data_IF_523865771838
#
_entry.id   IF_523865771838
#
_cell.length_a   1.000
_cell.length_b   1.000
_cell.length_c   1.000
_cell.angle_alpha   90.00
_cell.angle_beta   90.00
_cell.angle_gamma   90.00
#
_symmetry.space_group_name_H-M   'P 1'
#
loop_
_entity.id
_entity.type
_entity.pdbx_description
1 polymer ?
#
# COMPACT_ATOMS: atom_id res chain seq x y z
N UNK A 1 20.82 -9.97 -15.94
CA UNK A 1 19.38 -9.90 -15.11
C UNK A 1 18.74 -9.09 -15.46
N UNK A 2 17.05 -9.80 -15.80
CA UNK A 2 16.14 -9.14 -15.92
C UNK A 2 16.07 -8.08 -15.04
N UNK A 3 15.26 -7.01 -15.35
CA UNK A 3 14.87 -5.60 -14.64
C UNK A 3 13.84 -6.17 -13.70
N UNK A 4 12.74 -7.11 -13.59
CA UNK A 4 11.83 -7.16 -12.87
C UNK A 4 12.24 -8.61 -11.89
N UNK A 5 13.05 -9.02 -11.98
CA UNK A 5 13.63 -9.66 -11.84
C UNK A 5 14.85 -9.48 -10.15
N UNK A 6 15.01 -8.16 -10.59
CA UNK A 6 15.89 -7.22 -9.33
C UNK A 6 14.34 -6.32 -8.33
N UNK A 7 13.50 -6.23 -9.26
CA UNK A 7 11.93 -5.88 -8.49
C UNK A 7 11.87 -7.14 -7.46
N UNK A 8 11.63 -8.13 -7.73
CA UNK A 8 11.54 -9.25 -7.15
C UNK A 8 12.04 -9.42 -5.90
N UNK A 9 13.56 -9.63 -6.27
CA UNK A 9 14.36 -9.84 -5.30
C UNK A 9 14.69 -8.59 -4.51
N UNK A 10 14.33 -7.52 -4.73
CA UNK A 10 13.77 -6.11 -4.05
C UNK A 10 12.65 -6.81 -2.88
N UNK A 11 11.64 -7.29 -3.38
CA UNK A 11 10.61 -7.27 -2.93
C UNK A 11 10.83 -8.90 -1.44
N UNK A 12 11.71 -9.43 -2.24
CA UNK A 12 12.01 -10.59 -1.15
C UNK A 12 12.95 -9.66 0.32
N UNK A 13 13.17 -8.86 0.39
CA UNK A 13 13.60 -8.33 1.58
C UNK A 13 12.86 -7.92 2.09
N UNK A 14 11.72 -7.17 1.92
CA UNK A 14 10.16 -7.07 2.34
C UNK A 14 9.79 -8.34 3.11
N UNK A 15 9.79 -9.53 2.20
CA UNK A 15 8.90 -10.52 2.54
C UNK A 15 10.04 -10.95 4.15
N UNK A 16 10.86 -10.86 4.13
CA UNK A 16 12.05 -11.19 5.79
C UNK A 16 11.61 -10.20 6.41
N UNK A 17 11.81 -9.05 5.92
CA UNK A 17 10.93 -8.29 7.08
C UNK A 17 9.70 -8.54 8.22
N UNK A 18 8.42 -9.08 6.98
CA UNK A 18 7.49 -9.13 7.51
C UNK A 18 7.53 -10.51 8.10
N UNK A 19 8.26 -11.57 7.92
CA UNK A 19 8.43 -12.63 8.24
C UNK A 19 8.85 -12.62 9.86
N UNK A 20 10.18 -11.45 9.86
CA UNK A 20 10.69 -11.58 11.18
C UNK A 20 9.52 -10.98 12.10
N UNK A 21 8.70 -9.52 11.81
CA UNK A 21 7.89 -9.26 12.32
C UNK A 21 7.09 -9.79 13.17
N UNK A 22 6.27 -11.07 12.19
CA UNK A 22 5.71 -12.18 12.85
C UNK A 22 5.96 -13.04 13.52
N UNK A 23 7.32 -12.99 13.71
CA UNK A 23 7.89 -14.15 14.70
C UNK A 23 7.86 -13.39 16.50
N UNK A 24 8.55 -12.04 15.95
CA UNK A 24 8.38 -11.28 17.34
C UNK A 24 7.73 -10.31 17.64
N UNK A 25 6.78 -10.02 16.93
CA UNK A 25 5.67 -8.96 17.42
C UNK A 25 4.47 -9.21 16.82
N UNK A 26 3.65 -10.13 16.51
CA UNK A 26 2.19 -10.34 15.54
C UNK A 26 1.41 -9.61 16.18
N UNK A 27 1.31 -9.12 17.02
CA UNK A 27 0.08 -8.27 17.72
C UNK A 27 0.27 -6.51 17.66
N UNK A 28 1.77 -6.19 16.92
CA UNK A 28 2.00 -4.44 16.53
C UNK A 28 2.18 -3.79 17.75
N UNK A 29 2.40 -4.65 18.89
CA UNK A 29 2.26 -3.73 20.23
C UNK A 29 3.30 -4.03 21.40
N UNK A 30 4.33 -5.08 20.44
CA UNK A 30 5.70 -5.21 21.42
C UNK A 30 6.86 -4.97 21.32
N UNK A 31 7.82 -4.34 22.20
CA UNK A 31 9.26 -4.35 21.74
C UNK A 31 10.00 -5.57 21.35
N UNK A 32 10.79 -5.10 19.65
CA UNK A 32 11.75 -6.16 19.48
C UNK A 32 13.08 -6.08 19.66
N UNK A 33 13.64 -7.05 19.52
CA UNK A 33 15.23 -6.57 19.78
C UNK A 33 15.82 -5.95 19.19
N UNK A 34 16.88 -5.32 19.32
CA UNK A 34 17.32 -4.17 18.18
C UNK A 34 17.64 -4.31 16.75
N UNK A 35 18.29 -5.13 16.78
CA UNK A 35 18.89 -6.07 15.32
C UNK A 35 17.49 -6.26 14.29
N UNK A 36 15.85 -6.28 14.78
CA UNK A 36 15.10 -6.37 14.31
C UNK A 36 14.65 -5.28 13.54
N UNK A 37 14.72 -4.13 14.34
CA UNK A 37 14.52 -2.61 13.50
C UNK A 37 15.58 -2.08 12.59
N UNK A 38 16.87 -2.83 13.08
CA UNK A 38 17.79 -2.24 12.09
C UNK A 38 17.97 -3.30 11.08
N UNK A 39 17.28 -4.89 11.08
CA UNK A 39 17.16 -5.40 9.48
C UNK A 39 15.84 -4.93 9.21
N UNK A 40 14.79 -4.13 9.42
CA UNK A 40 13.61 -3.80 8.65
C UNK A 40 14.09 -2.69 8.14
N UNK A 41 14.99 -1.69 8.82
CA UNK A 41 15.70 -0.24 7.96
C UNK A 41 16.45 -0.90 6.75
N UNK A 42 17.48 -1.99 7.28
CA UNK A 42 18.17 -2.81 6.14
C UNK A 42 16.85 -3.24 4.65
N UNK A 43 16.32 -3.63 5.10
CA UNK A 43 15.25 -4.63 4.32
C UNK A 43 14.76 -3.74 3.38
N UNK A 44 14.28 -1.98 3.79
CA UNK A 44 13.43 -0.72 3.25
C UNK A 44 14.36 -0.71 2.09
N UNK A 45 15.66 -0.09 2.91
CA UNK A 45 16.50 0.35 1.62
C UNK A 45 17.03 -0.51 0.82
N UNK A 46 17.12 -1.56 0.67
CA UNK A 46 17.30 -2.29 -0.36
C UNK A 46 16.39 -3.01 -0.83
N UNK A 47 15.06 -2.81 -0.36
CA UNK A 47 14.15 -2.44 -1.58
C UNK A 47 13.77 -1.14 -2.62
N UNK A 48 13.82 -0.52 -1.94
CA UNK A 48 13.84 0.93 -2.32
C UNK A 48 15.10 0.92 -3.46
N UNK A 49 16.42 0.48 -2.96
CA UNK A 49 17.51 0.60 -3.78
C UNK A 49 17.59 -0.43 -5.29
N UNK A 50 17.07 -1.85 -4.77
CA UNK A 50 16.59 -2.14 -6.21
C UNK A 50 15.19 -2.19 -7.59
N UNK A 51 14.71 -1.68 -6.58
CA UNK A 51 13.47 -0.74 -7.49
C UNK A 51 14.01 0.50 -8.11
N UNK A 52 15.00 1.23 -7.78
CA UNK A 52 15.45 1.85 -8.59
C UNK A 52 16.58 1.85 -9.65
N UNK A 53 17.23 0.81 -8.97
CA UNK A 53 18.01 0.03 -9.67
C UNK A 53 17.27 -0.53 -10.82
N UNK A 54 15.60 -1.20 -10.75
CA UNK A 54 15.89 -2.07 -12.01
C UNK A 54 15.53 -1.38 -13.38
N UNK A 55 14.68 0.39 -13.36
CA UNK A 55 14.57 0.76 -14.38
C UNK A 55 15.81 1.33 -15.15
N UNK A 56 17.05 1.39 -14.26
CA UNK A 56 18.41 1.94 -14.99
C UNK A 56 18.94 0.75 -15.46
N UNK A 57 18.67 -0.50 -14.87
CA UNK A 57 19.28 -1.53 -15.54
C UNK A 57 17.96 -2.14 -16.93
N UNK A 58 16.83 -1.40 -17.12
CA UNK A 58 15.79 -1.60 -17.98
C UNK A 58 16.23 -0.74 -19.00
N UNK A 59 16.37 0.10 -19.30
CA UNK A 59 17.12 1.18 -20.27
C UNK A 59 18.47 0.35 -20.43
N UNK A 60 19.52 0.14 -19.71
CA UNK A 60 21.25 -0.32 -20.01
C UNK A 60 20.44 -1.50 -21.24
N UNK A 61 19.88 -1.88 -20.82
CA UNK A 61 19.38 -3.15 -21.51
C UNK A 61 18.48 -3.25 -22.28
N UNK A 62 18.09 -2.05 -22.94
CA UNK A 62 17.14 -2.08 -23.57
C UNK A 62 15.89 -3.26 -23.73
N UNK A 63 15.48 -3.11 -22.54
CA UNK A 63 13.79 -3.85 -21.67
C UNK A 63 13.00 -3.16 -21.02
N UNK A 64 12.48 -1.70 -22.06
CA UNK A 64 11.82 -1.19 -21.25
C UNK A 64 10.52 -1.00 -21.76
N UNK A 65 9.43 -1.49 -20.96
CA UNK A 65 8.34 -1.39 -21.92
C UNK A 65 7.25 -1.98 -20.63
N UNK A 66 5.70 -1.93 -20.93
CA UNK A 66 4.70 -1.82 -20.38
C UNK A 66 4.78 -3.47 -19.33
N UNK A 67 5.41 -4.51 -19.50
CA UNK A 67 5.24 -5.35 -18.29
C UNK A 67 6.60 -4.70 -17.14
N UNK A 68 7.69 -4.17 -17.62
CA UNK A 68 8.31 -3.69 -16.25
C UNK A 68 7.58 -2.66 -15.51
N UNK A 69 6.86 -1.69 -15.91
CA UNK A 69 5.98 -0.54 -15.35
C UNK A 69 4.89 -1.39 -14.43
N UNK A 70 4.39 -2.21 -15.30
CA UNK A 70 3.23 -2.88 -14.37
C UNK A 70 3.50 -4.12 -13.24
N UNK A 71 5.05 -4.60 -13.55
CA UNK A 71 5.80 -5.29 -12.13
C UNK A 71 5.89 -4.67 -11.17
N UNK A 72 6.98 -3.52 -11.57
CA UNK A 72 7.37 -2.64 -10.56
C UNK A 72 6.11 -2.15 -9.46
N UNK A 73 5.48 -1.43 -10.19
CA UNK A 73 4.25 -0.49 -9.77
C UNK A 73 2.94 -2.03 -9.10
N UNK A 74 2.83 -3.19 -9.98
CA UNK A 74 2.62 -3.98 -8.82
C UNK A 74 2.80 -4.69 -7.53
N UNK A 75 4.22 -4.47 -7.43
CA UNK A 75 5.01 -4.88 -6.25
C UNK A 75 4.70 -3.78 -5.44
N UNK A 76 4.93 -2.51 -5.83
CA UNK A 76 4.99 -1.57 -4.92
C UNK A 76 3.58 -1.71 -4.31
N UNK A 77 2.25 -1.72 -5.12
CA UNK A 77 1.12 -2.02 -4.03
C UNK A 77 0.64 -2.85 -3.34
N UNK A 78 1.63 -4.28 -3.15
CA UNK A 78 1.17 -4.90 -2.30
C UNK A 78 2.23 -4.46 -0.83
N UNK A 79 3.40 -4.04 -1.40
CA UNK A 79 4.68 -3.54 -0.87
C UNK A 79 3.87 -2.39 0.19
N UNK A 80 2.49 -1.20 0.03
CA UNK A 80 2.29 -0.67 0.32
C UNK A 80 1.34 -1.02 1.94
N UNK A 81 0.82 -2.05 1.72
CA UNK A 81 0.12 -2.29 3.32
C UNK A 81 1.47 -3.36 4.49
N UNK A 82 2.27 -4.19 3.30
CA UNK A 82 3.31 -4.45 4.29
C UNK A 82 4.10 -3.82 5.21
N UNK A 83 4.44 -2.98 4.60
CA UNK A 83 5.08 -1.77 4.81
C UNK A 83 4.47 -1.00 6.26
N UNK A 84 3.03 -0.80 6.28
CA UNK A 84 2.29 -0.12 7.17
C UNK A 84 2.39 -1.39 8.57
N UNK A 85 2.20 -2.75 8.47
CA UNK A 85 2.43 -3.12 9.32
C UNK A 85 3.97 -3.63 10.22
N UNK A 86 4.89 -3.24 9.34
CA UNK A 86 6.18 -2.97 9.85
C UNK A 86 5.85 -1.87 10.44
N UNK A 87 5.60 -0.78 9.78
CA UNK A 87 5.72 0.53 10.71
C UNK A 87 4.84 0.66 12.08
N UNK A 88 3.72 0.23 11.65
CA UNK A 88 2.85 -0.23 13.01
C UNK A 88 3.59 -0.50 14.23
N UNK A 89 4.51 -1.75 13.68
CA UNK A 89 5.18 -2.23 15.18
C UNK A 89 6.21 -1.50 15.32
N UNK A 90 7.00 -0.79 14.49
CA UNK A 90 8.00 0.07 14.79
C UNK A 90 7.63 1.27 15.78
N UNK A 91 6.77 1.72 15.59
CA UNK A 91 5.91 2.89 16.60
C UNK A 91 4.96 1.97 17.64
N UNK A 92 5.00 0.43 17.90
CA UNK A 92 4.10 -0.05 18.92
C UNK A 92 2.91 0.67 18.62
N UNK A 93 1.70 0.44 17.54
CA UNK A 93 0.51 0.93 17.37
C UNK A 93 -0.51 0.06 17.53
N UNK A 94 0.11 -1.31 17.57
CA UNK A 94 -0.64 -2.46 18.03
C UNK A 94 -2.18 -2.67 17.33
N UNK A 95 -2.88 -3.57 17.13
CA UNK A 95 -4.43 -3.84 16.85
C UNK A 95 -5.56 -2.79 16.73
N UNK A 96 -5.78 -1.56 16.16
CA UNK A 96 -6.71 -0.66 16.00
C UNK A 96 -6.39 0.45 15.33
N UNK A 97 -7.28 1.24 15.56
CA UNK A 97 -7.70 2.33 14.51
C UNK A 97 -6.39 3.19 14.26
N UNK A 98 -5.92 2.86 15.61
CA UNK A 98 -4.41 3.79 14.68
C UNK A 98 -3.49 3.42 13.81
N UNK A 99 -3.16 2.02 13.37
CA UNK A 99 -2.91 0.90 12.27
C UNK A 99 -3.79 0.84 11.13
N UNK A 100 -5.53 1.08 11.56
CA UNK A 100 -6.17 1.33 10.29
C UNK A 100 -6.06 2.50 9.42
N UNK A 101 -5.76 3.52 10.55
CA UNK A 101 -5.39 5.28 9.68
C UNK A 101 -4.27 5.21 9.07
N UNK A 102 -3.46 4.71 9.86
CA UNK A 102 -2.04 4.39 8.78
C UNK A 102 -1.77 3.66 7.18
N UNK A 103 -2.69 2.55 7.78
CA UNK A 103 -3.34 1.61 6.44
C UNK A 103 -3.97 2.70 5.60
N UNK A 104 -4.95 3.24 5.80
CA UNK A 104 -5.70 4.15 5.01
C UNK A 104 -5.12 5.46 4.37
N UNK A 105 -4.14 6.02 4.57
CA UNK A 105 -3.34 7.28 4.55
C UNK A 105 -2.19 6.52 3.39
N UNK A 106 -1.84 5.15 3.56
CA UNK A 106 -0.71 4.53 2.50
C UNK A 106 -1.46 4.21 1.48
N UNK A 107 -2.68 3.53 1.27
CA UNK A 107 -3.56 3.14 0.30
C UNK A 107 -4.11 3.99 -0.27
N UNK A 108 -4.65 4.97 0.62
CA UNK A 108 -4.93 6.51 -0.31
C UNK A 108 -3.76 7.07 -1.21
N UNK A 109 -2.78 7.39 -0.51
CA UNK A 109 -1.64 7.81 -1.46
C UNK A 109 -1.26 6.88 -2.46
N UNK A 110 -1.16 6.08 -2.31
CA UNK A 110 -0.58 5.13 -3.32
C UNK A 110 -1.74 4.98 -4.64
N UNK A 111 -3.15 4.86 -4.12
CA UNK A 111 -4.42 4.70 -5.36
C UNK A 111 -4.24 6.24 -6.13
N UNK A 112 -4.36 7.32 -5.49
CA UNK A 112 -4.65 8.56 -5.87
C UNK A 112 -3.55 9.09 -7.16
N UNK A 113 -1.99 8.62 -6.41
CA UNK A 113 -1.05 8.76 -7.18
C UNK A 113 -1.21 7.52 -8.55
N UNK A 114 -1.47 7.02 -8.45
CA UNK A 114 -1.86 5.53 -9.32
C UNK A 114 -3.04 6.37 -10.60
N UNK A 115 -4.27 7.10 -10.14
CA UNK A 115 -5.22 7.84 -10.31
C UNK A 115 -4.69 9.17 -10.90
N UNK A 116 -3.89 10.14 -10.64
CA UNK A 116 -3.28 10.63 -11.35
C UNK A 116 -2.40 10.55 -12.54
N UNK A 117 -1.49 9.25 -12.36
CA UNK A 117 -0.85 8.96 -13.36
C UNK A 117 -1.64 8.05 -14.85
N UNK A 118 -2.64 8.15 -14.47
CA UNK A 118 -3.90 7.46 -15.71
C UNK A 118 -4.61 8.24 -16.42
N UNK A 119 -4.65 9.82 -15.52
CA UNK A 119 -5.01 10.66 -16.26
C UNK A 119 -4.29 11.42 -16.94
N UNK A 120 -3.09 11.74 -16.28
CA UNK A 120 -1.40 12.62 -16.60
C UNK A 120 -1.06 11.59 -17.57
N UNK A 121 -0.92 10.96 -17.93
CA UNK A 121 -0.15 10.18 -18.36
C UNK A 121 1.49 10.38 -17.92
N UNK A 122 1.80 10.89 -17.03
CA UNK A 122 3.16 10.65 -16.27
C UNK A 122 3.18 10.85 -14.72
N UNK A 123 3.47 9.61 -14.30
CA UNK A 123 4.05 9.15 -12.92
C UNK A 123 4.70 10.51 -12.34
N UNK A 124 3.84 11.71 -12.10
CA UNK A 124 4.52 12.75 -11.28
C UNK A 124 5.11 12.59 -9.99
N UNK A 125 6.03 13.11 -9.68
CA UNK A 125 6.20 12.61 -7.94
C UNK A 125 6.39 13.83 -7.52
N UNK A 126 5.72 14.50 -6.18
CA UNK A 126 5.75 15.65 -5.69
C UNK A 126 6.77 16.34 -4.91
N UNK A 127 6.81 17.34 -4.41
CA UNK A 127 8.43 17.73 -3.62
C UNK A 127 8.50 16.76 -2.80
N UNK A 128 7.70 16.00 -1.99
CA UNK A 128 7.95 15.40 -0.53
C UNK A 128 7.16 14.10 -1.12
N UNK A 129 7.58 12.99 -1.53
CA UNK A 129 7.05 11.93 -2.20
C UNK A 129 7.30 10.81 -1.53
N UNK A 130 6.46 9.38 -1.44
CA UNK A 130 6.25 8.30 -0.94
C UNK A 130 7.59 7.64 -0.91
N UNK A 131 7.85 7.47 -2.44
CA UNK A 131 9.46 6.25 -2.59
C UNK A 131 10.19 7.10 -2.89
N UNK A 132 10.66 8.26 -2.15
CA UNK A 132 11.99 9.13 -1.58
C UNK A 132 11.70 9.49 -0.74
N UNK A 133 10.99 10.44 -0.44
CA UNK A 133 11.18 10.99 1.32
C UNK A 133 10.59 10.56 2.25
N UNK A 134 9.38 9.55 1.96
CA UNK A 134 8.59 9.02 2.84
C UNK A 134 9.27 7.51 3.27
N UNK A 135 10.35 7.05 2.29
CA UNK A 135 10.97 6.25 2.73
C UNK A 135 11.90 6.21 3.54
N UNK A 136 12.91 7.32 3.15
CA UNK A 136 14.04 7.79 4.27
C UNK A 136 13.40 8.43 5.06
N UNK A 137 12.60 8.46 5.84
CA UNK A 137 11.68 8.66 6.90
C UNK A 137 11.22 7.70 7.52
N UNK A 138 10.84 6.48 6.87
CA UNK A 138 11.30 5.50 7.61
C UNK A 138 11.81 4.37 8.02
N UNK A 139 13.02 4.92 6.97
CA UNK A 139 14.08 3.89 7.58
C UNK A 139 14.86 4.49 8.54
N UNK A 140 14.83 6.30 8.89
CA UNK A 140 15.27 7.08 10.34
C UNK A 140 14.22 6.28 11.36
N UNK A 141 13.05 6.25 10.98
CA UNK A 141 12.57 5.93 12.09
C UNK A 141 13.21 4.70 12.54
N UNK A 142 12.93 3.53 11.84
CA UNK A 142 13.41 2.08 12.40
C UNK A 142 15.06 2.14 12.83
N UNK A 143 15.77 3.47 11.93
CA UNK A 143 16.88 3.54 12.67
C UNK A 143 17.26 3.71 13.85
N UNK A 144 16.27 4.91 14.42
CA UNK A 144 16.50 5.61 15.58
C UNK A 144 15.58 4.34 16.36
N UNK A 145 14.63 3.19 15.98
CA UNK A 145 13.99 2.51 17.16
C UNK A 145 15.28 1.37 17.64
N UNK A 146 15.65 1.25 16.85
CA UNK A 146 16.99 0.08 16.61
C UNK A 146 18.12 0.54 17.87
N UNK A 147 18.44 2.25 17.67
CA UNK A 147 19.36 2.77 18.38
C UNK A 147 18.83 2.40 20.00
N UNK A 148 17.62 3.22 20.24
CA UNK A 148 16.68 3.30 21.26
C UNK A 148 16.36 1.92 22.16
N UNK A 149 16.28 0.58 21.32
CA UNK A 149 16.09 -0.87 21.66
C UNK A 149 14.53 -1.14 21.58
N UNK A 150 13.97 0.09 21.77
CA UNK A 150 12.40 0.11 22.11
C UNK A 150 11.15 0.75 21.10
N UNK A 151 10.27 0.36 20.89
CA UNK A 151 9.11 0.98 19.61
C UNK A 151 8.28 1.80 21.15
N UNK A 152 8.45 1.31 21.85
CA UNK A 152 7.44 1.90 22.92
C UNK A 152 7.90 3.33 23.31
N UNK A 153 9.10 3.67 23.51
CA UNK A 153 9.29 5.10 23.29
C UNK A 153 8.73 6.17 22.14
N UNK A 154 8.79 5.34 21.49
CA UNK A 154 6.77 6.04 20.54
C UNK A 154 6.20 6.40 20.93
N UNK A 155 5.61 5.94 22.02
CA UNK A 155 3.99 6.43 22.91
C UNK A 155 4.23 6.59 24.02
N UNK A 156 5.39 6.89 24.15
CA UNK A 156 5.73 8.48 25.58
C UNK A 156 5.57 9.59 25.07
N UNK A 157 4.68 10.50 25.70
CA UNK A 157 4.20 12.04 25.34
C UNK A 157 5.60 12.57 25.55
N UNK A 158 5.60 13.45 24.26
CA UNK A 158 7.10 14.05 23.29
C UNK A 158 7.58 14.79 24.81
N UNK A 159 7.07 15.76 25.56
CA UNK A 159 7.71 16.39 26.46
C UNK A 159 8.64 15.45 27.63
N UNK A 160 7.62 14.28 27.79
CA UNK A 160 8.57 12.75 28.95
C UNK A 160 9.89 12.52 28.15
N UNK A 161 9.75 12.16 26.36
CA UNK A 161 10.33 11.44 25.98
C UNK A 161 11.95 11.91 25.67
N UNK A 162 11.45 13.78 25.82
CA UNK A 162 12.55 14.53 25.52
C UNK A 162 13.14 14.96 26.52
N UNK A 163 12.94 14.62 28.12
CA UNK A 163 13.12 15.55 29.42
C UNK A 163 13.13 16.69 29.44
N UNK A 164 11.78 17.60 28.23
CA UNK A 164 11.95 18.63 28.64
C UNK A 164 10.10 19.19 29.72
N UNK A 165 10.53 20.25 30.43
CA UNK A 165 9.29 20.29 31.15
C UNK A 165 8.17 21.26 30.33
N UNK A 166 7.27 20.85 30.50
CA UNK A 166 6.33 21.28 29.56
C UNK A 166 5.80 23.02 30.23
N UNK A 167 5.74 23.66 29.44
CA UNK A 167 5.39 25.25 29.80
C UNK A 167 3.73 24.84 30.49
N UNK A 168 4.05 25.80 31.99
CA UNK A 168 2.66 25.49 32.51
C UNK A 168 1.22 25.89 31.91
N UNK A 169 1.16 27.10 30.95
CA UNK A 169 0.47 27.46 30.34
C UNK A 169 -0.61 26.80 29.43
N UNK A 170 0.26 25.55 28.88
CA UNK A 170 -0.32 23.94 28.08
C UNK A 170 -1.22 24.03 28.45
N UNK A 171 -2.16 23.56 27.83
CA UNK A 171 -3.16 22.38 28.15
C UNK A 171 -2.86 21.09 28.00
N UNK A 172 -3.24 20.45 29.04
CA UNK A 172 -2.71 19.00 29.31
C UNK A 172 -3.32 18.08 28.39
N UNK A 173 -3.96 17.98 27.55
CA UNK A 173 -4.22 17.70 25.75
C UNK A 173 -2.91 17.58 25.14
N UNK A 174 -1.92 18.55 25.13
CA UNK A 174 -1.10 19.09 24.66
C UNK A 174 0.07 18.89 25.19
N UNK A 175 0.25 18.33 26.49
CA UNK A 175 1.29 18.22 27.05
C UNK A 175 1.43 16.47 27.07
N UNK A 176 0.41 15.59 26.58
CA UNK A 176 0.58 14.18 27.08
C UNK A 176 0.14 13.68 25.21
N UNK A 177 0.39 14.52 24.25
CA UNK A 177 0.44 14.12 22.85
C UNK A 177 1.87 13.19 22.95
N UNK A 178 1.94 11.96 22.35
CA UNK A 178 2.92 11.44 22.14
C UNK A 178 3.41 11.71 20.44
N UNK A 179 4.90 11.36 20.49
CA UNK A 179 5.64 11.20 19.59
C UNK A 179 4.64 10.56 18.23
N UNK A 180 4.28 9.08 17.96
CA UNK A 180 3.16 8.74 17.67
C UNK A 180 2.37 9.82 17.42
N UNK A 181 1.77 9.85 17.88
CA UNK A 181 0.17 11.30 17.51
C UNK A 181 1.05 12.34 16.43
N UNK A 182 2.27 12.82 16.81
CA UNK A 182 2.79 14.08 16.07
C UNK A 182 2.71 13.29 15.00
N UNK A 183 3.68 12.50 14.27
CA UNK A 183 3.37 11.24 13.09
C UNK A 183 2.21 11.62 12.34
N UNK A 184 1.34 10.37 13.25
CA UNK A 184 -0.58 10.31 12.78
C UNK A 184 -0.23 11.80 12.04
N UNK A 185 -0.53 13.28 12.87
CA UNK A 185 -0.65 14.36 12.33
C UNK A 185 -0.11 14.63 10.91
N UNK A 186 1.32 14.73 11.13
CA UNK A 186 1.94 15.06 10.00
C UNK A 186 1.94 13.90 9.30
N UNK A 187 1.60 13.09 9.24
CA UNK A 187 1.19 11.99 7.78
C UNK A 187 -0.21 12.28 7.62
N UNK A 188 -1.21 12.91 7.91
CA UNK A 188 -2.53 13.33 7.89
C UNK A 188 -2.38 14.18 6.79
N UNK A 189 -1.26 15.56 7.57
CA UNK A 189 -0.94 17.01 6.63
C UNK A 189 -0.33 16.42 5.15
N UNK A 190 0.17 15.74 4.82
CA UNK A 190 1.54 15.03 3.85
C UNK A 190 0.16 14.34 2.75
N UNK A 191 -0.47 13.75 3.31
CA UNK A 191 -1.78 13.15 2.60
C UNK A 191 -2.62 14.09 2.06
N UNK A 192 -3.01 15.02 2.82
CA UNK A 192 -3.83 16.01 2.07
C UNK A 192 -3.15 16.64 0.89
N UNK A 193 -1.90 17.35 1.67
CA UNK A 193 -1.07 17.80 0.24
C UNK A 193 -0.95 17.52 -0.60
N UNK A 194 -0.79 16.02 -0.62
CA UNK A 194 -0.58 14.97 -1.63
C UNK A 194 -2.15 14.62 -2.36
N UNK A 195 -3.15 14.83 -2.02
CA UNK A 195 -4.36 14.06 -2.10
C UNK A 195 -4.54 15.45 -3.87
N UNK A 196 -4.09 17.02 -2.66
CA UNK A 196 -4.78 17.96 -3.70
C UNK A 196 -3.78 18.42 -4.78
N UNK A 197 -2.19 18.22 -4.42
CA UNK A 197 -1.69 18.25 -5.60
C UNK A 197 -2.02 17.49 -6.62
N UNK A 198 -2.34 15.99 -6.37
CA UNK A 198 -2.52 15.41 -7.38
C UNK A 198 -4.03 15.31 -8.15
N UNK A 199 -4.54 16.34 -7.52
CA UNK A 199 -6.16 16.80 -8.18
C UNK A 199 -5.74 18.13 -9.11
N UNK A 200 -4.82 18.96 -8.47
CA UNK A 200 -4.68 20.03 -9.10
C UNK A 200 -3.82 19.33 -11.09
N UNK A 201 -3.28 18.32 -10.71
CA UNK A 201 -2.30 18.10 -11.50
C UNK A 201 -3.32 17.61 -12.48
N UNK A 202 -4.22 16.77 -12.31
CA UNK A 202 -5.10 15.82 -13.01
C UNK A 202 -5.96 16.87 -13.88
N UNK A 203 -6.28 18.03 -13.21
CA UNK A 203 -7.01 18.99 -13.61
C UNK A 203 -6.61 19.99 -14.33
N UNK A 204 -5.10 20.09 -14.31
CA UNK A 204 -4.67 20.92 -15.63
C UNK A 204 -4.36 19.98 -16.84
N UNK A 205 -4.02 18.76 -16.73
CA UNK A 205 -3.70 17.81 -17.82
C UNK A 205 -5.05 18.06 -18.42
N UNK A 206 -6.02 17.59 -18.12
CA UNK A 206 -7.73 17.58 -18.86
C UNK A 206 -7.94 18.70 -19.13
N UNK A 207 -8.11 19.84 -18.20
CA UNK A 207 -8.11 21.27 -19.01
C UNK A 207 -7.50 21.59 -20.65
N UNK A 208 -6.09 20.87 -20.33
CA UNK A 208 -4.69 21.44 -21.43
C UNK A 208 -5.79 20.73 -22.92
N UNK A 209 -6.20 19.38 -22.42
CA UNK A 209 -6.93 18.40 -23.77
C UNK A 209 -8.51 18.97 -23.50
N UNK A 210 -9.14 19.85 -23.18
CA UNK A 210 -10.11 20.39 -23.28
C UNK A 210 -11.30 19.53 -22.68
N UNK A 211 -10.33 18.68 -21.74
CA UNK A 211 -11.92 17.59 -21.36
C UNK A 211 -12.30 18.11 -20.04
N UNK A 212 -13.55 17.38 -18.99
CA UNK A 212 -13.99 17.87 -18.35
C UNK A 212 -13.60 17.30 -16.70
N UNK A 213 -12.88 18.25 -16.29
CA UNK A 213 -12.60 17.44 -14.74
C UNK A 213 -12.99 16.72 -14.29
N UNK A 214 -14.63 17.10 -14.10
CA UNK A 214 -15.64 16.37 -12.95
C UNK A 214 -15.58 14.58 -12.97
N UNK A 215 -15.23 14.19 -14.30
CA UNK A 215 -15.58 13.22 -15.08
C UNK A 215 -14.15 12.40 -13.77
N UNK A 216 -13.04 12.85 -13.54
CA UNK A 216 -12.09 12.11 -13.25
C UNK A 216 -12.16 11.59 -12.03
N UNK A 217 -12.72 13.06 -11.30
CA UNK A 217 -12.88 12.34 -9.75
C UNK A 217 -13.88 11.45 -9.52
N UNK A 218 -14.77 10.88 -10.75
CA UNK A 218 -15.72 9.66 -10.16
C UNK A 218 -14.56 8.37 -10.41
N UNK A 219 -13.21 8.19 -10.71
CA UNK A 219 -12.56 7.28 -10.35
C UNK A 219 -11.91 6.91 -8.86
N UNK A 220 -12.06 8.58 -8.51
CA UNK A 220 -12.10 8.03 -6.80
C UNK A 220 -13.19 7.40 -5.92
N UNK A 221 -14.79 7.26 -6.19
CA UNK A 221 -15.61 6.72 -5.59
C UNK A 221 -14.85 4.88 -5.43
N UNK A 222 -14.10 3.94 -6.27
CA UNK A 222 -14.02 2.93 -6.20
C UNK A 222 -13.31 2.86 -4.87
N UNK A 223 -12.11 3.52 -4.50
CA UNK A 223 -11.08 3.60 -3.34
C UNK A 223 -11.79 4.42 -2.02
N UNK A 224 -12.59 4.97 -1.91
CA UNK A 224 -13.46 5.66 -1.03
C UNK A 224 -14.55 4.57 -0.68
N UNK A 225 -15.27 4.05 -1.27
CA UNK A 225 -16.22 2.91 -1.30
C UNK A 225 -15.65 1.93 -0.60
N UNK A 226 -14.40 1.37 -1.07
CA UNK A 226 -13.54 0.52 -0.29
C UNK A 226 -12.92 0.72 1.01
N UNK A 227 -12.91 2.20 1.22
CA UNK A 227 -12.26 2.69 2.74
C UNK A 227 -13.87 2.58 3.58
N UNK A 228 -14.58 3.34 3.02
CA UNK A 228 -15.81 3.01 3.67
C UNK A 228 -16.32 1.88 4.25
N UNK A 229 -16.13 0.34 3.64
CA UNK A 229 -16.83 -0.62 3.65
C UNK A 229 -15.75 -0.95 4.75
N UNK A 230 -14.65 -0.80 4.66
CA UNK A 230 -13.02 -1.36 5.50
C UNK A 230 -13.80 -0.98 7.02
N UNK A 231 -13.96 0.80 7.16
CA UNK A 231 -14.66 1.36 8.09
C UNK A 231 -15.57 0.64 8.77
N UNK A 232 -16.71 0.59 8.08
CA UNK A 232 -17.80 -0.38 8.20
C UNK A 232 -17.90 -1.70 9.30
N UNK A 233 -17.01 -2.25 8.32
CA UNK A 233 -16.58 -3.56 8.84
C UNK A 233 -16.00 -4.20 9.72
N UNK A 234 -14.82 -3.18 10.31
CA UNK A 234 -14.18 -2.95 11.56
C UNK A 234 -14.55 -2.47 12.43
N UNK A 235 -15.64 -1.85 12.39
CA UNK A 235 -16.61 -0.39 13.46
C UNK A 235 -17.74 -1.68 14.05
N UNK A 236 -18.07 -2.15 13.16
CA UNK A 236 -19.39 -3.59 13.48
C UNK A 236 -18.86 -5.10 13.75
N UNK A 237 -17.29 -4.97 13.92
CA UNK A 237 -16.83 -6.72 14.17
C UNK A 237 -15.40 -6.07 15.06
N UNK A 238 -15.08 -5.85 16.15
CA UNK A 238 -13.77 -5.39 17.07
C UNK A 238 -13.49 -6.22 17.50
N UNK A 239 -13.87 -7.81 17.23
CA UNK A 239 -13.09 -8.97 17.68
C UNK A 239 -12.06 -9.35 16.33
N UNK A 240 -12.17 -8.74 14.81
CA UNK A 240 -11.17 -8.60 14.17
C UNK A 240 -10.57 -7.21 13.65
N UNK A 241 -11.15 -6.05 14.56
CA UNK A 241 -10.31 -4.88 14.72
C UNK A 241 -8.91 -5.26 15.91
N UNK A 242 -9.39 -5.17 17.02
CA UNK A 242 -8.61 -5.70 18.31
C UNK A 242 -7.69 -6.91 18.35
N UNK A 243 -8.13 -7.95 17.80
CA UNK A 243 -7.59 -9.57 18.05
C UNK A 243 -6.90 -9.69 16.88
N UNK A 244 -7.85 -9.90 15.47
CA UNK A 244 -7.65 -10.33 14.22
C UNK A 244 -7.17 -9.59 13.12
N UNK A 245 -7.04 -8.12 13.52
CA UNK A 245 -6.55 -7.10 12.28
C UNK A 245 -5.46 -7.21 11.55
N UNK A 246 -4.60 -7.95 11.50
CA UNK A 246 -3.54 -7.83 10.73
C UNK A 246 -3.44 -9.12 9.50
N UNK A 247 -3.99 -10.47 10.01
CA UNK A 247 -5.11 -11.04 8.76
C UNK A 247 -5.80 -10.15 7.46
N UNK A 248 -6.73 -9.52 8.55
CA UNK A 248 -7.30 -8.49 7.77
C UNK A 248 -6.59 -7.10 7.00
N UNK A 249 -5.92 -6.61 7.77
CA UNK A 249 -5.27 -5.72 6.79
C UNK A 249 -4.07 -6.43 5.62
N UNK A 250 -3.72 -7.86 5.78
CA UNK A 250 -3.20 -8.31 4.45
C UNK A 250 -4.77 -8.88 3.71
N UNK A 251 -5.42 -9.15 3.83
CA UNK A 251 -6.52 -9.01 2.92
C UNK A 251 -7.32 -7.64 2.03
N UNK A 252 -7.11 -6.06 2.96
CA UNK A 252 -7.40 -5.08 2.23
C UNK A 252 -6.44 -4.69 1.63
N UNK A 253 -5.00 -4.63 1.78
CA UNK A 253 -3.52 -4.80 1.02
C UNK A 253 -3.77 -5.34 -0.28
N UNK A 254 -4.02 -6.57 -0.50
CA UNK A 254 -4.22 -7.39 -1.89
C UNK A 254 -5.64 -6.67 -2.22
N UNK A 255 -6.69 -6.37 -1.81
CA UNK A 255 -7.80 -5.81 -2.64
C UNK A 255 -7.73 -4.53 -3.07
N UNK A 256 -6.84 -3.41 -1.90
CA UNK A 256 -6.46 -2.04 -2.84
C UNK A 256 -4.95 -2.72 -3.97
N UNK A 257 -4.60 -3.79 -4.01
CA UNK A 257 -3.20 -3.90 -5.00
C UNK A 257 -4.00 -4.77 -6.02
N UNK A 258 -5.04 -5.31 -6.47
CA UNK A 258 -5.93 -5.30 -6.90
C UNK A 258 -6.41 -3.67 -8.19
N UNK A 259 -7.23 -3.33 -6.87
CA UNK A 259 -7.71 -2.36 -7.71
C UNK A 259 -6.52 -1.16 -8.69
N UNK A 260 -5.67 -1.21 -7.27
CA UNK A 260 -3.89 -0.11 -8.06
C UNK A 260 -3.76 -0.93 -9.82
N UNK A 261 -3.44 -2.33 -9.53
CA UNK A 261 -3.05 -3.33 -11.02
C UNK A 261 -4.62 -3.14 -12.27
N UNK A 262 -5.66 -2.64 -11.66
CA UNK A 262 -6.13 -2.58 -12.46
C UNK A 262 -6.14 -1.56 -13.60
N UNK A 263 -6.20 0.26 -12.30
CA UNK A 263 -5.92 0.97 -13.25
C UNK A 263 -4.69 1.19 -14.08
N UNK A 264 -3.69 0.19 -13.33
CA UNK A 264 -1.95 0.69 -14.40
C UNK A 264 -2.14 -0.40 -15.69
N UNK A 265 -3.02 -1.35 -15.68
CA UNK A 265 -3.39 -2.25 -16.75
C UNK A 265 -4.06 -0.99 -17.64
N UNK A 266 -5.39 -0.40 -17.16
CA UNK A 266 -6.14 0.58 -17.96
C UNK A 266 -5.20 1.84 -18.30
N UNK A 267 -4.31 2.29 -17.70
CA UNK A 267 -3.42 3.38 -18.10
C UNK A 267 -2.56 2.41 -19.57
N UNK A 268 -1.38 1.49 -19.11
CA UNK A 268 -0.85 0.51 -20.23
C UNK A 268 -1.72 0.39 -21.67
N UNK A 269 -3.07 -0.15 -21.21
CA UNK A 269 -3.46 -0.75 -22.87
C UNK A 269 -4.64 0.15 -23.06
N UNK A 270 -4.60 1.73 -22.44
CA UNK A 270 -5.50 2.76 -22.82
C UNK A 270 -6.93 2.56 -23.20
N UNK A 271 -6.79 1.36 -21.75
CA UNK A 271 -8.83 1.54 -21.34
C UNK A 271 -9.39 2.10 -20.70
N UNK A 272 -10.62 2.19 -20.20
CA UNK A 272 -11.61 2.98 -19.55
C UNK A 272 -10.81 2.45 -18.11
N UNK A 273 -11.14 3.50 -17.48
CA UNK A 273 -11.22 3.45 -15.84
C UNK A 273 -11.92 2.45 -15.13
N UNK A 274 -10.83 1.55 -14.34
CA UNK A 274 -11.91 0.30 -13.98
C UNK A 274 -12.84 0.79 -12.94
N UNK A 275 -13.51 0.88 -12.73
CA UNK A 275 -14.68 1.30 -11.45
C UNK A 275 -15.35 0.22 -10.57
N UNK A 276 -14.76 -1.22 -11.04
CA UNK A 276 -15.49 -2.46 -10.56
C UNK A 276 -13.88 -3.14 -9.90
N UNK A 277 -14.25 -3.67 -8.22
CA UNK A 277 -13.45 -4.55 -8.07
C UNK A 277 -14.13 -6.05 -6.87
N UNK A 278 -14.23 -6.96 -7.45
CA UNK A 278 -15.01 -8.41 -7.12
C UNK A 278 -14.75 -8.38 -5.72
N UNK A 279 -13.57 -7.84 -5.39
CA UNK A 279 -13.14 -8.33 -3.94
C UNK A 279 -13.66 -7.30 -2.93
N UNK A 280 -14.61 -6.14 -3.06
CA UNK A 280 -15.37 -5.63 -2.20
C UNK A 280 -16.66 -6.79 -2.48
N UNK A 281 -17.23 -7.51 -3.23
CA UNK A 281 -18.33 -8.34 -2.64
C UNK A 281 -18.69 -8.83 -1.64
N UNK A 282 -17.64 -9.36 -1.28
CA UNK A 282 -17.56 -10.24 0.46
C UNK A 282 -17.25 -9.16 1.36
N UNK A 283 -16.61 -8.27 1.46
CA UNK A 283 -16.43 -7.02 2.35
C UNK A 283 -17.75 -6.98 2.56
N UNK A 284 -18.42 -6.36 1.49
CA UNK A 284 -19.56 -5.75 1.48
C UNK A 284 -20.89 -7.10 2.40
N UNK A 285 -20.65 -8.01 2.16
CA UNK A 285 -21.21 -9.10 2.52
C UNK A 285 -21.40 -9.60 3.96
N UNK A 286 -20.02 -9.07 4.59
CA UNK A 286 -19.42 -9.06 6.13
C UNK A 286 -20.36 -7.82 6.61
N UNK A 287 -20.54 -6.76 5.98
CA UNK A 287 -20.64 -5.43 6.34
C UNK A 287 -21.91 -5.96 6.33
N UNK A 288 -23.13 -6.44 5.78
CA UNK A 288 -24.48 -6.07 5.32
C UNK A 288 -24.59 -7.54 6.88
N UNK A 289 -23.91 -8.75 7.03
CA UNK A 289 -24.28 -9.55 7.91
C UNK A 289 -24.22 -9.04 8.97
N UNK A 290 -23.13 -8.31 9.54
CA UNK A 290 -22.81 -7.22 10.64
C UNK A 290 -24.14 -6.10 11.10
N UNK A 291 -24.14 -5.85 10.04
CA UNK A 291 -25.63 -4.74 9.91
C UNK A 291 -26.56 -5.21 10.60
N UNK A 292 -27.35 -6.41 10.60
CA UNK A 292 -28.41 -7.32 10.54
C UNK A 292 -29.06 -7.22 11.98
N UNK A 293 -28.13 -7.76 13.05
CA UNK A 293 -28.19 -7.58 14.60
C UNK A 293 -28.49 -5.84 15.24
N UNK A 294 -27.64 -4.90 14.34
CA UNK A 294 -27.87 -3.58 14.98
C UNK A 294 -29.40 -3.04 13.93
N UNK A 295 -30.01 -3.37 12.79
CA UNK A 295 -30.77 -2.95 12.70
C UNK A 295 -32.19 -3.54 13.74
N UNK A 296 -32.03 -5.01 14.20
CA UNK A 296 -33.00 -5.52 14.72
C UNK A 296 -33.20 -4.83 16.36
N UNK A 297 -31.87 -4.36 16.32
CA UNK A 297 -31.80 -3.54 18.25
C UNK A 297 -32.53 -2.03 18.00
N UNK A 298 -32.57 -1.20 17.00
CA UNK A 298 -32.70 0.20 16.95
C UNK A 298 -33.70 -0.27 16.21
N UNK A 299 -33.94 -0.53 15.34
CA UNK A 299 -35.03 -0.66 14.25
C UNK A 299 -36.30 -1.59 14.48
N UNK A 300 -35.94 -2.62 14.89
CA UNK A 300 -36.96 -3.74 15.06
C UNK A 300 -37.46 -4.44 13.54
N UNK A 301 -36.66 -4.28 12.93
CA UNK A 301 -36.45 -5.25 11.76
C UNK A 301 -35.15 -5.12 11.16
N UNK A 302 -34.87 -6.59 10.95
CA UNK A 302 -32.91 -7.01 11.00
C UNK A 302 -33.54 -8.69 10.73
N UNK A 303 -32.07 -9.00 10.78
CA UNK A 303 -32.24 -10.53 10.56
C UNK A 303 -31.04 -11.28 11.51
N UNK A 304 -30.64 -12.31 11.47
CA UNK A 304 -29.96 -13.21 12.32
C UNK A 304 -28.67 -13.20 11.64
N UNK A 305 -27.60 -12.66 12.32
CA UNK A 305 -25.94 -12.36 11.84
C UNK A 305 -25.71 -13.73 11.74
N UNK A 306 -25.29 -14.43 10.41
CA UNK A 306 -24.38 -16.08 10.21
C UNK A 306 -23.04 -16.22 11.04
N UNK A 307 -22.68 -14.43 10.88
CA UNK A 307 -20.98 -14.20 11.69
C UNK A 307 -20.93 -13.42 13.05
N UNK A 308 -22.37 -13.87 13.49
CA UNK A 308 -22.42 -13.66 14.94
C UNK A 308 -21.17 -14.23 16.23
N UNK A 309 -20.82 -15.57 15.71
CA UNK A 309 -19.54 -15.75 16.55
C UNK A 309 -18.71 -15.16 16.38
N UNK A 310 -17.36 -15.31 17.39
CA UNK A 310 -16.01 -15.06 17.03
C UNK A 310 -15.29 -15.63 16.15
N UNK A 311 -15.55 -17.04 16.65
CA UNK A 311 -14.99 -18.24 15.54
C UNK A 311 -15.46 -17.82 14.11
N UNK A 312 -16.82 -17.74 13.65
CA UNK A 312 -17.06 -17.67 12.25
C UNK A 312 -16.46 -15.95 12.04
N UNK A 313 -16.37 -14.89 12.91
CA UNK A 313 -15.88 -13.75 11.97
C UNK A 313 -14.58 -14.25 11.69
N UNK A 314 -13.60 -14.54 12.45
CA UNK A 314 -12.28 -14.98 12.42
C UNK A 314 -11.98 -16.07 11.08
N UNK A 315 -12.82 -17.03 10.93
CA UNK A 315 -13.26 -18.06 9.50
C UNK A 315 -13.22 -17.01 8.40
N UNK A 316 -14.32 -16.38 8.20
CA UNK A 316 -14.88 -15.42 7.64
C UNK A 316 -13.31 -14.50 6.80
N UNK A 317 -12.77 -14.12 7.86
CA UNK A 317 -11.80 -13.06 7.87
C UNK A 317 -10.22 -13.54 7.20
N UNK A 318 -10.21 -14.99 7.68
CA UNK A 318 -9.43 -15.69 6.54
C UNK A 318 -9.74 -16.43 4.76
N UNK A 319 -11.48 -16.68 5.11
CA UNK A 319 -11.92 -16.95 3.76
C UNK A 319 -11.90 -15.59 2.49
N UNK A 320 -11.89 -14.49 3.36
CA UNK A 320 -11.40 -13.36 3.07
C UNK A 320 -10.32 -12.77 1.77
N UNK A 321 -9.31 -13.55 3.12
CA UNK A 321 -7.70 -13.46 2.38
C UNK A 321 -7.41 -14.65 1.52
N UNK A 322 -8.08 -15.85 1.91
CA UNK A 322 -7.67 -16.59 0.78
C UNK A 322 -7.99 -16.29 -0.54
N UNK A 323 -9.88 -15.72 -0.33
CA UNK A 323 -10.20 -15.24 -1.64
C UNK A 323 -9.44 -14.11 -2.32
N UNK A 324 -9.15 -13.39 -1.68
CA UNK A 324 -7.99 -12.23 -2.16
C UNK A 324 -6.78 -12.92 -2.89
N UNK A 325 -6.05 -13.64 -2.01
CA UNK A 325 -4.88 -14.39 -2.21
C UNK A 325 -5.27 -14.79 -4.27
N UNK A 326 -6.38 -15.54 -4.08
CA UNK A 326 -7.30 -16.63 -5.29
C UNK A 326 -7.10 -15.30 -6.49
N UNK A 327 -7.81 -14.49 -6.33
CA UNK A 327 -8.25 -13.48 -7.18
C UNK A 327 -7.27 -13.01 -8.05
N UNK A 328 -6.19 -12.35 -6.82
CA UNK A 328 -5.11 -11.52 -7.24
C UNK A 328 -3.99 -12.26 -8.05
N UNK A 329 -3.44 -13.36 -7.65
CA UNK A 329 -2.89 -14.36 -7.99
C UNK A 329 -3.27 -15.08 -9.19
N UNK A 330 -5.08 -15.11 -9.54
CA UNK A 330 -4.98 -15.11 -10.89
C UNK A 330 -4.97 -14.06 -11.75
N UNK A 331 -5.24 -12.69 -11.36
CA UNK A 331 -5.06 -11.96 -12.12
C UNK A 331 -3.24 -11.71 -12.54
N UNK A 332 -3.03 -11.51 -11.87
CA UNK A 332 -1.20 -11.47 -11.96
C UNK A 332 -0.72 -12.76 -12.91
N UNK A 333 -1.18 -13.64 -12.95
CA UNK A 333 -0.76 -14.88 -13.99
C UNK A 333 -1.24 -14.70 -15.24
N UNK A 334 -2.40 -14.22 -15.16
CA UNK A 334 -3.19 -13.98 -16.47
C UNK A 334 -2.46 -13.00 -17.33
N UNK A 335 -2.47 -11.68 -16.46
CA UNK A 335 -1.67 -10.54 -17.61
C UNK A 335 -0.45 -10.67 -17.66
N UNK A 336 0.01 -11.30 -16.71
CA UNK A 336 2.08 -11.11 -16.95
C UNK A 336 1.95 -11.99 -18.23
N UNK A 337 1.29 -13.33 -18.39
CA UNK A 337 0.91 -14.33 -19.16
C UNK A 337 0.95 -13.81 -21.04
N UNK A 338 -0.64 -12.63 -20.74
CA UNK A 338 -0.74 -12.12 -21.79
C UNK A 338 0.53 -11.39 -22.40
N UNK A 339 0.66 -10.83 -21.36
CA UNK A 339 2.09 -9.71 -22.02
C UNK A 339 3.11 -10.39 -22.26
N UNK A 340 3.46 -11.16 -21.56
CA UNK A 340 4.70 -11.89 -22.12
C UNK A 340 4.58 -12.72 -23.65
N UNK A 341 3.17 -13.33 -23.83
CA UNK A 341 3.10 -13.65 -24.79
C UNK A 341 2.90 -12.91 -25.98
N UNK A 342 2.16 -11.90 -25.80
CA UNK A 342 1.82 -10.58 -27.00
C UNK A 342 2.94 -10.00 -27.68
N UNK A 343 4.10 -10.01 -26.36
CA UNK A 343 5.03 -8.91 -27.08
C UNK A 343 6.56 -9.80 -27.21
N UNK A 344 6.58 -11.10 -26.94
CA UNK A 344 7.47 -12.29 -26.96
C UNK A 344 8.80 -12.36 -26.58
N UNK A 345 8.00 -11.85 -24.93
CA UNK A 345 9.07 -11.73 -23.81
C UNK A 345 9.34 -13.04 -22.83
N UNK A 346 10.29 -12.73 -22.13
CA UNK A 346 10.09 -13.73 -20.50
C UNK A 346 9.86 -12.67 -19.55
N UNK A 347 9.30 -12.75 -18.39
CA UNK A 347 8.99 -11.86 -17.18
C UNK A 347 10.30 -11.87 -16.52
N UNK A 348 10.72 -12.95 -15.78
CA UNK A 348 12.31 -13.04 -14.83
C UNK A 348 13.43 -13.19 -15.65
N UNK A 349 13.32 -13.24 -17.32
CA UNK A 349 14.64 -13.45 -17.74
C UNK A 349 14.37 -12.89 -19.18
N UNK A 350 15.91 -12.63 -19.49
CA UNK A 350 15.93 -11.52 -20.83
C UNK A 350 15.88 -12.73 -21.83
N UNK A 351 14.70 -13.11 -22.94
CA UNK A 351 14.49 -13.89 -24.18
C UNK A 351 15.21 -13.33 -25.01
N UNK A 352 15.70 -11.94 -25.20
CA UNK A 352 16.11 -11.39 -26.66
C UNK A 352 17.22 -10.25 -26.08
N UNK A 353 18.90 -10.76 -25.71
CA UNK A 353 19.52 -9.95 -25.56
C UNK A 353 19.84 -8.99 -26.40
N UNK A 354 20.44 -7.88 -25.84
CA UNK A 354 20.78 -6.85 -26.70
C UNK A 354 22.05 -7.03 -27.44
N UNK A 355 22.29 -7.07 -28.68
CA UNK A 355 23.74 -7.38 -28.74
C UNK A 355 23.84 -6.33 -30.52
N UNK A 356 24.70 -5.07 -29.73
CA UNK A 356 24.93 -3.64 -31.00
C UNK A 356 25.32 -4.13 -32.28
N UNK A 357 26.34 -5.33 -32.55
CA UNK A 357 26.88 -5.73 -33.77
C UNK A 357 25.62 -6.26 -34.99
N UNK A 358 24.37 -7.28 -34.25
CA UNK A 358 24.04 -7.58 -34.53
C UNK A 358 22.58 -6.29 -34.99
N UNK A 359 22.28 -5.98 -34.49
CA UNK A 359 21.28 -4.34 -34.21
C UNK A 359 21.82 -3.73 -35.30
N UNK A 360 22.88 -3.25 -35.56
CA UNK A 360 24.12 -2.38 -36.49
C UNK A 360 23.78 -3.14 -37.76
N UNK A 361 24.32 -4.70 -38.03
CA UNK A 361 24.11 -5.28 -38.85
C UNK A 361 22.47 -5.59 -39.84
N UNK A 362 21.24 -5.24 -38.96
CA UNK A 362 19.84 -4.94 -39.20
C UNK A 362 19.70 -3.71 -39.80
N UNK A 363 20.58 -2.82 -38.76
CA UNK A 363 20.25 -1.31 -39.78
C UNK A 363 21.02 -1.44 -41.16
N UNK A 364 22.31 -2.01 -41.21
CA UNK A 364 22.48 -1.94 -42.34
C UNK A 364 22.35 -2.90 -43.52
N UNK A 365 21.61 -3.21 -43.27
CA UNK A 365 20.61 -4.38 -44.36
C UNK A 365 19.41 -3.04 -44.94
N UNK A 366 18.96 -2.43 -44.32
CA UNK A 366 17.62 -1.66 -44.09
C UNK A 366 17.74 -0.21 -44.93
N UNK A 367 19.54 0.04 -44.86
CA UNK A 367 19.60 1.31 -46.01
C UNK A 367 20.22 0.66 -47.20
#
# INVERSE_FOLDING_TARGET
MAPNLITLSGFGFIIINVLTLFYYNPTLDKDCPPWVYASWALGLFLYQTFDAVDGTQARRTHQSGPLGELFDHGVDALNTSLGVLIFAASLNLGMGWRTVIALFGAQLTFYVQTWEEYHTKTLTLGIVNGPVEGVLILISIYLFTAFKGQASFWQQPAFQALEIQPPAYLPQNIKDISFCDLYMIQGAVVLFVNVFQSYVNVNRARRNRGERSREALIGLLPIALTLILVALYLGLNPEILYNNLVPFILFTGILNSYSVGQVIIAHLAQLCFPYHNILNLPLAYGVLDSLGPLCQNYLGLGWSSLLSKSEYQIAYCFCMLGCAIGVYGSFVFDVIITICDYLDIWCLTIKHPWNENEESKKIKKTT
#
